data_IF_015658525042
#
_entry.id   IF_015658525042
#
_cell.length_a   1.000
_cell.length_b   1.000
_cell.length_c   1.000
_cell.angle_alpha   90.00
_cell.angle_beta   90.00
_cell.angle_gamma   90.00
#
_symmetry.space_group_name_H-M   'P 1'
#
loop_
_entity.id
_entity.type
_entity.pdbx_description
1 polymer ?
#
# COMPACT_ATOMS: atom_id res chain seq x y z
N UNK A 1 -14.50 15.42 -22.60
CA UNK A 1 -14.40 15.49 -21.19
C UNK A 1 -15.25 14.21 -21.11
N UNK A 2 -14.53 14.19 -19.73
CA UNK A 2 -14.45 12.33 -19.02
C UNK A 2 -15.50 13.09 -18.01
N UNK A 3 -16.41 11.78 -17.69
CA UNK A 3 -17.58 11.37 -16.51
C UNK A 3 -16.61 11.52 -14.75
N UNK A 4 -15.77 10.89 -15.20
CA UNK A 4 -14.79 10.34 -13.85
C UNK A 4 -13.16 10.44 -14.31
N UNK A 5 -12.37 10.58 -13.50
CA UNK A 5 -11.00 10.39 -13.58
C UNK A 5 -10.46 9.60 -12.40
N UNK A 6 -10.54 8.67 -12.23
CA UNK A 6 -10.03 7.86 -11.23
C UNK A 6 -7.94 7.50 -11.12
N UNK A 7 -7.89 8.09 -9.49
CA UNK A 7 -6.48 8.04 -9.17
C UNK A 7 -5.99 7.58 -8.23
N UNK A 8 -5.14 6.30 -8.91
CA UNK A 8 -4.91 5.15 -7.98
C UNK A 8 -4.94 3.91 -8.97
N UNK A 9 -4.11 2.97 -9.15
CA UNK A 9 -4.58 1.54 -9.48
C UNK A 9 -4.41 0.66 -9.04
N UNK A 10 -5.08 0.60 -7.56
CA UNK A 10 -4.72 -0.22 -6.28
C UNK A 10 -6.53 -1.37 -6.35
N UNK A 11 -7.04 -2.02 -5.14
CA UNK A 11 -7.89 -2.40 -5.32
C UNK A 11 -8.76 -1.92 -5.09
N UNK A 12 -9.23 -0.40 -4.65
CA UNK A 12 -10.11 0.48 -4.65
C UNK A 12 -10.32 1.27 -5.92
N UNK A 13 -9.06 1.62 -6.41
CA UNK A 13 -9.69 2.58 -8.11
C UNK A 13 -9.75 1.56 -8.91
N UNK A 14 -9.52 0.06 -8.78
CA UNK A 14 -9.81 -0.73 -10.14
C UNK A 14 -11.32 -0.96 -9.57
N UNK A 15 -11.90 -1.28 -8.89
CA UNK A 15 -13.32 -1.64 -7.92
C UNK A 15 -13.57 -0.06 -8.61
N UNK A 16 -13.51 0.72 -8.11
CA UNK A 16 -13.92 1.99 -8.32
C UNK A 16 -14.51 1.97 -10.04
N UNK A 17 -13.38 2.20 -11.04
CA UNK A 17 -13.70 1.68 -12.68
C UNK A 17 -14.38 0.70 -12.85
N UNK A 18 -14.12 -0.57 -12.49
CA UNK A 18 -15.55 -1.24 -13.09
C UNK A 18 -16.64 -0.84 -12.11
N UNK A 19 -17.26 -0.53 -11.19
CA UNK A 19 -18.56 -0.02 -11.22
C UNK A 19 -18.79 1.16 -12.47
N UNK A 20 -18.08 2.14 -12.62
CA UNK A 20 -18.28 3.36 -13.15
C UNK A 20 -18.56 3.15 -14.78
N UNK A 21 -17.85 2.24 -15.37
CA UNK A 21 -18.07 1.27 -16.45
C UNK A 21 -19.50 0.78 -16.20
N UNK A 22 -19.74 -0.01 -15.38
CA UNK A 22 -21.53 -0.27 -14.86
C UNK A 22 -22.76 0.30 -15.13
N UNK A 23 -22.08 1.75 -14.25
CA UNK A 23 -23.20 3.09 -14.58
C UNK A 23 -22.96 3.60 -16.02
N UNK A 24 -22.76 3.10 -17.14
CA UNK A 24 -22.59 3.79 -18.56
C UNK A 24 -22.18 5.28 -18.32
N UNK A 25 -21.00 5.34 -17.25
CA UNK A 25 -20.15 6.46 -17.29
C UNK A 25 -19.46 6.85 -18.45
N UNK A 26 -19.31 7.86 -18.99
CA UNK A 26 -18.53 8.36 -20.24
C UNK A 26 -17.20 8.48 -19.94
N UNK A 27 -16.30 7.69 -20.96
CA UNK A 27 -14.69 8.39 -21.00
C UNK A 27 -14.21 7.93 -19.41
N UNK A 28 -14.87 7.22 -18.94
CA UNK A 28 -13.53 6.16 -17.90
C UNK A 28 -12.10 6.63 -17.56
N UNK A 29 -11.22 7.05 -16.85
CA UNK A 29 -9.89 7.18 -17.03
C UNK A 29 -9.23 6.91 -15.33
N UNK A 30 -8.31 5.83 -15.61
CA UNK A 30 -7.70 5.30 -14.54
C UNK A 30 -6.53 5.10 -14.48
N UNK A 31 -6.14 6.08 -13.72
CA UNK A 31 -4.50 6.45 -13.65
C UNK A 31 -3.56 6.12 -12.43
N UNK A 32 -2.41 5.37 -12.27
CA UNK A 32 -1.44 4.83 -11.35
C UNK A 32 -0.31 4.31 -11.81
N UNK A 33 0.75 4.54 -10.72
CA UNK A 33 2.12 4.40 -11.14
C UNK A 33 2.84 3.27 -10.84
N UNK A 34 1.59 2.29 -9.88
CA UNK A 34 2.25 1.36 -9.27
C UNK A 34 0.59 0.07 -9.45
N UNK A 35 0.91 -0.74 -10.49
CA UNK A 35 -0.18 -1.79 -10.97
C UNK A 35 -0.37 -1.94 -9.71
N UNK A 36 -1.77 -2.70 -9.41
CA UNK A 36 -2.10 -3.39 -8.39
C UNK A 36 -1.60 -2.82 -7.19
N UNK A 37 -1.27 -1.46 -7.00
CA UNK A 37 -0.88 -1.08 -5.68
C UNK A 37 -0.33 -1.88 -4.64
N UNK A 38 -0.51 -2.11 -2.87
CA UNK A 38 0.29 -2.46 -2.31
C UNK A 38 0.00 -3.88 -1.65
N UNK A 39 -1.35 -4.12 -2.40
CA UNK A 39 -1.94 -5.41 -2.21
C UNK A 39 -0.94 -6.38 -3.00
N UNK A 40 -0.26 -6.10 -4.20
CA UNK A 40 0.45 -7.31 -4.83
C UNK A 40 1.61 -7.41 -4.21
N UNK A 41 2.66 -6.95 -3.05
CA UNK A 41 3.48 -7.23 -2.24
C UNK A 41 2.75 -8.52 -1.24
N UNK A 42 1.84 -8.93 -1.03
CA UNK A 42 1.11 -9.42 -0.20
C UNK A 42 1.80 -11.15 -0.94
N UNK A 43 2.32 -12.12 -0.28
CA UNK A 43 3.04 -13.07 -0.85
C UNK A 43 1.69 -14.46 -1.15
N UNK A 44 0.58 -14.39 0.31
CA UNK A 44 -0.18 -14.92 0.19
C UNK A 44 -1.88 -14.15 0.99
N UNK A 45 -2.88 -14.22 0.64
CA UNK A 45 -3.97 -13.66 0.97
C UNK A 45 -5.45 -15.00 1.01
N UNK A 46 -5.49 -15.01 2.41
CA UNK A 46 -6.77 -15.90 3.07
C UNK A 46 -7.61 -15.24 3.10
N UNK A 47 -8.27 -13.80 3.15
CA UNK A 47 -8.72 -13.33 3.91
C UNK A 47 -9.50 -12.42 2.87
N UNK A 48 -9.72 -12.81 1.56
CA UNK A 48 -10.27 -12.40 0.45
C UNK A 48 -11.43 -13.28 0.08
N UNK A 49 -13.12 -13.07 0.56
CA UNK A 49 -14.05 -13.95 0.11
C UNK A 49 -13.90 -14.24 -1.70
N UNK A 50 -14.01 -15.58 -1.68
CA UNK A 50 -14.07 -16.13 -3.06
C UNK A 50 -12.63 -16.84 -3.37
N UNK A 51 -11.54 -16.34 -2.62
CA UNK A 51 -10.43 -17.25 -2.49
C UNK A 51 -10.09 -17.84 -1.32
N UNK A 52 -9.85 -19.24 -1.11
CA UNK A 52 -9.05 -19.69 0.08
C UNK A 52 -7.59 -19.54 0.00
N UNK A 53 -7.56 -19.30 -0.86
CA UNK A 53 -5.85 -18.46 -0.80
C UNK A 53 -5.61 -18.63 -2.32
N UNK A 54 -4.99 -17.04 -2.04
CA UNK A 54 -4.36 -16.74 -3.67
C UNK A 54 -2.85 -15.40 -3.21
N UNK A 55 -2.50 -15.48 -4.10
CA UNK A 55 -1.12 -14.33 -3.89
C UNK A 55 -1.85 -12.89 -4.25
N UNK A 56 -0.82 -11.81 -3.47
CA UNK A 56 -1.45 -10.71 -4.12
C UNK A 56 -1.69 -10.05 -5.27
N UNK A 57 -0.56 -10.24 -6.06
CA UNK A 57 0.17 -10.38 -7.51
C UNK A 57 -1.22 -11.24 -8.50
N UNK A 58 -1.46 -12.20 -7.86
CA UNK A 58 -2.97 -12.89 -9.01
C UNK A 58 -4.30 -12.09 -8.91
N UNK A 59 -4.24 -11.76 -7.31
CA UNK A 59 -5.42 -11.24 -7.13
C UNK A 59 -5.72 -10.32 -7.96
N UNK A 60 -4.75 -9.21 -7.80
CA UNK A 60 -5.09 -7.61 -8.91
C UNK A 60 -4.62 -8.02 -9.88
N UNK A 61 -3.99 -9.00 -10.43
CA UNK A 61 -4.12 -9.30 -12.45
C UNK A 61 -5.75 -9.68 -12.64
N UNK A 62 -6.39 -10.63 -11.86
CA UNK A 62 -7.47 -10.70 -12.16
C UNK A 62 -8.65 -9.47 -12.17
N UNK A 63 -8.20 -8.32 -10.71
CA UNK A 63 -8.72 -7.00 -11.00
C UNK A 63 -8.79 -6.61 -11.95
N UNK A 64 -7.54 -6.30 -12.73
CA UNK A 64 -7.22 -5.44 -13.97
C UNK A 64 -7.52 -6.53 -14.71
N UNK A 65 -7.43 -7.56 -15.17
CA UNK A 65 -8.42 -8.35 -16.29
C UNK A 65 -9.53 -7.67 -16.01
N UNK A 66 -10.44 -7.69 -15.19
CA UNK A 66 -11.53 -7.21 -15.42
C UNK A 66 -11.94 -6.00 -15.37
N UNK A 67 -11.03 -4.73 -15.22
CA UNK A 67 -11.37 -3.23 -15.65
C UNK A 67 -10.95 -3.50 -17.26
N UNK A 68 -10.12 -4.26 -17.79
CA UNK A 68 -10.26 -4.19 -19.15
C UNK A 68 -10.88 -5.06 -20.14
N UNK A 69 -12.19 -6.12 -19.87
CA UNK A 69 -13.58 -6.30 -20.18
C UNK A 69 -14.33 -4.83 -20.51
N UNK A 70 -13.84 -4.19 -19.77
CA UNK A 70 -14.70 -2.34 -20.03
C UNK A 70 -13.91 -1.59 -20.86
N UNK A 71 -14.66 -0.84 -21.89
CA UNK A 71 -13.79 0.64 -22.27
C UNK A 71 -13.59 1.57 -21.22
N UNK A 72 -12.46 1.05 -20.55
CA UNK A 72 -11.77 2.50 -20.08
C UNK A 72 -10.54 2.45 -19.94
N UNK A 73 -9.87 3.82 -20.30
CA UNK A 73 -8.37 4.48 -20.37
C UNK A 73 -7.47 3.65 -19.09
N UNK A 74 -6.62 2.45 -19.35
CA UNK A 74 -6.01 2.95 -18.58
C UNK A 74 -4.45 3.81 -18.67
N UNK A 75 -3.84 4.28 -17.60
CA UNK A 75 -2.63 5.16 -17.70
C UNK A 75 -1.66 4.51 -16.75
N UNK A 76 -0.74 3.97 -16.90
CA UNK A 76 0.18 3.01 -15.94
C UNK A 76 1.61 4.70 -15.75
N UNK A 77 0.80 5.98 -15.30
CA UNK A 77 1.72 6.55 -14.82
C UNK A 77 1.20 7.36 -13.17
N UNK A 78 2.33 8.87 -13.02
CA UNK A 78 2.01 9.19 -11.34
C UNK A 78 1.33 10.42 -11.95
N UNK A 79 0.09 10.71 -11.58
CA UNK A 79 -0.73 11.99 -11.80
C UNK A 79 0.56 13.42 -11.16
N UNK A 80 0.40 14.28 -11.39
CA UNK A 80 1.76 14.89 -10.86
C UNK A 80 0.89 15.93 -10.54
N UNK A 81 -0.11 16.77 -11.27
CA UNK A 81 -0.98 17.80 -10.38
C UNK A 81 -2.39 17.79 -10.83
N UNK A 82 -3.28 18.29 -9.70
CA UNK A 82 -4.69 17.55 -10.15
C UNK A 82 -5.51 19.86 -9.71
N UNK A 83 -5.78 20.18 -10.32
CA UNK A 83 -6.38 21.96 -10.29
C UNK A 83 -8.21 21.89 -10.57
N UNK A 84 -8.68 22.35 -9.80
CA UNK A 84 -10.32 22.33 -10.22
C UNK A 84 -10.38 24.31 -11.36
N UNK A 85 -11.46 23.68 -11.70
CA UNK A 85 -12.11 24.33 -13.03
C UNK A 85 -13.27 24.47 -12.65
N UNK A 86 -13.88 25.83 -13.54
CA UNK A 86 -15.19 25.75 -13.11
C UNK A 86 -16.25 24.52 -13.68
N UNK A 87 -15.71 24.11 -14.59
CA UNK A 87 -16.81 22.86 -15.12
C UNK A 87 -16.39 21.48 -14.62
N UNK A 88 -15.58 21.43 -13.74
CA UNK A 88 -14.78 20.48 -13.22
C UNK A 88 -13.00 20.39 -12.50
N UNK A 89 -12.16 19.47 -13.47
CA UNK A 89 -10.91 19.43 -13.00
C UNK A 89 -9.75 19.44 -14.16
N UNK A 90 -8.61 19.51 -14.06
CA UNK A 90 -7.43 19.19 -14.82
C UNK A 90 -6.97 18.46 -14.25
N UNK A 91 -6.25 17.51 -14.63
CA UNK A 91 -5.25 16.11 -14.27
C UNK A 91 -4.34 16.00 -15.29
N UNK A 92 -3.21 16.24 -14.42
CA UNK A 92 -1.75 16.49 -15.46
C UNK A 92 -1.10 15.34 -15.34
N UNK A 93 -0.58 14.32 -16.24
CA UNK A 93 0.18 13.09 -16.24
C UNK A 93 1.14 13.18 -17.77
N UNK A 94 2.03 13.27 -16.79
CA UNK A 94 3.65 13.73 -17.79
C UNK A 94 3.34 14.79 -18.66
N UNK A 95 3.08 15.17 -20.24
CA UNK A 95 3.03 15.93 -20.62
C UNK A 95 0.95 15.92 -21.54
N UNK A 96 0.28 15.20 -21.04
CA UNK A 96 -0.84 15.12 -21.28
C UNK A 96 -1.68 15.55 -19.91
N UNK A 97 -3.00 16.06 -20.67
CA UNK A 97 -3.81 16.51 -19.77
C UNK A 97 -4.95 16.27 -19.90
N UNK A 98 -5.66 15.67 -18.74
CA UNK A 98 -7.44 15.56 -18.93
C UNK A 98 -8.19 16.41 -18.53
N UNK A 99 -9.18 16.46 -18.78
CA UNK A 99 -10.55 17.00 -18.28
C UNK A 99 -11.83 15.91 -17.85
N UNK A 100 -12.17 16.29 -16.48
CA UNK A 100 -13.09 15.55 -16.31
C UNK A 100 -14.23 16.45 -14.88
N UNK A 101 -15.27 15.98 -14.99
CA UNK A 101 -16.40 16.48 -14.17
C UNK A 101 -16.27 15.75 -12.81
N UNK A 102 -15.85 14.65 -12.07
CA UNK A 102 -15.59 14.48 -10.96
C UNK A 102 -14.12 13.33 -11.34
N UNK A 103 -14.28 13.34 -9.63
CA UNK A 103 -12.57 12.23 -9.39
C UNK A 103 -12.97 11.66 -7.98
N UNK A 104 -12.29 10.42 -7.91
CA UNK A 104 -11.87 9.84 -7.24
C UNK A 104 -10.53 9.29 -6.61
N UNK A 105 -9.98 9.77 -5.47
CA UNK A 105 -8.97 9.59 -5.30
C UNK A 105 -8.50 8.16 -4.34
N UNK A 106 -7.99 7.50 -5.32
CA UNK A 106 -7.69 5.99 -4.72
C UNK A 106 -6.04 5.88 -4.72
N UNK A 107 -5.39 6.84 -3.47
CA UNK A 107 -4.38 7.08 -3.61
C UNK A 107 -3.05 6.11 -2.73
N UNK A 108 -3.95 5.57 -2.03
CA UNK A 108 -3.99 4.77 -1.19
C UNK A 108 -2.27 5.16 -0.20
N UNK A 109 -1.39 4.19 -0.26
CA UNK A 109 -0.64 4.80 1.10
C UNK A 109 1.31 4.08 0.91
N UNK A 110 2.20 4.91 0.96
CA UNK A 110 3.33 4.80 0.45
C UNK A 110 4.34 4.53 2.17
N UNK A 111 5.02 3.35 2.08
CA UNK A 111 5.52 2.91 2.50
C UNK A 111 6.37 3.48 3.63
N UNK A 112 6.42 3.71 4.85
CA UNK A 112 7.34 4.38 5.92
C UNK A 112 8.92 3.84 5.91
N UNK A 113 9.53 4.91 6.01
CA UNK A 113 11.00 4.51 6.06
C UNK A 113 11.53 4.62 7.37
N UNK A 114 12.69 3.41 7.62
CA UNK A 114 12.97 3.73 9.17
C UNK A 114 13.79 5.23 9.61
N UNK A 115 14.40 5.72 8.56
CA UNK A 115 14.82 6.92 8.66
C UNK A 115 16.57 6.45 9.28
N UNK A 116 17.33 5.47 9.87
CA UNK A 116 18.52 5.60 9.90
C UNK A 116 19.64 5.63 9.36
N UNK A 117 20.96 5.76 9.31
CA UNK A 117 21.83 5.73 8.41
C UNK A 117 22.01 4.50 7.81
N UNK A 118 22.72 4.79 6.53
CA UNK A 118 22.68 3.75 6.01
C UNK A 118 21.55 3.38 5.39
N UNK A 119 20.02 3.35 5.56
CA UNK A 119 18.93 3.01 5.06
C UNK A 119 18.93 2.99 3.52
N UNK A 120 19.05 4.28 3.03
CA UNK A 120 19.34 5.24 2.17
C UNK A 120 20.35 4.46 0.70
N UNK A 121 21.41 4.11 1.73
CA UNK A 121 22.72 3.55 1.24
C UNK A 121 22.43 2.52 0.69
N UNK A 122 22.24 1.31 1.46
CA UNK A 122 21.72 -0.49 1.36
C UNK A 122 20.57 -0.65 0.82
N UNK A 123 19.47 0.45 0.20
CA UNK A 123 18.57 0.04 -0.34
C UNK A 123 18.71 -0.56 -1.83
N UNK A 124 18.08 -1.72 -1.61
CA UNK A 124 18.41 -2.62 -3.01
C UNK A 124 19.43 -3.78 -3.10
N UNK A 125 20.56 -3.17 -1.63
CA UNK A 125 21.99 -3.86 -1.56
C UNK A 125 21.90 -4.57 -0.37
N UNK A 126 20.28 -5.12 -0.02
CA UNK A 126 20.33 -5.81 1.50
C UNK A 126 19.44 -5.30 1.89
N UNK A 127 18.65 -4.53 2.35
CA UNK A 127 17.88 -3.75 2.30
C UNK A 127 17.00 -4.47 1.84
N UNK A 128 15.21 -4.35 1.98
CA UNK A 128 14.08 -4.50 1.07
C UNK A 128 12.89 -3.99 1.56
N UNK A 129 12.27 -4.31 1.16
CA UNK A 129 10.77 -2.86 1.26
C UNK A 129 9.45 -4.34 1.13
N UNK A 130 9.81 -5.43 -0.02
CA UNK A 130 8.92 -6.02 -0.56
C UNK A 130 9.53 -7.57 -0.22
N UNK A 131 9.03 -8.52 1.01
CA UNK A 131 9.49 -9.70 0.85
C UNK A 131 8.79 -10.31 0.00
N UNK A 132 8.06 -10.46 0.06
CA UNK A 132 7.49 -11.42 -1.32
C UNK A 132 8.54 -11.20 -2.90
N UNK A 133 8.91 -9.75 -3.00
CA UNK A 133 9.51 -9.67 -4.35
C UNK A 133 10.98 -10.26 -3.90
N UNK A 134 11.51 -10.20 -2.85
CA UNK A 134 12.89 -10.35 -2.44
C UNK A 134 13.71 -11.37 -1.58
N UNK A 135 12.70 -12.05 -1.39
CA UNK A 135 12.90 -12.99 -0.53
C UNK A 135 13.61 -14.60 -1.30
N UNK A 136 13.54 -14.38 -1.91
CA UNK A 136 13.86 -15.96 -3.17
C UNK A 136 15.81 -15.33 -3.30
N UNK A 137 16.35 -14.28 -3.05
CA UNK A 137 17.42 -13.42 -3.44
C UNK A 137 18.30 -13.73 -2.08
N UNK A 138 17.52 -13.63 -0.85
CA UNK A 138 18.62 -14.56 0.89
C UNK A 138 18.14 -15.92 0.60
N UNK A 139 17.85 -16.75 -0.35
CA UNK A 139 17.87 -18.19 -0.06
C UNK A 139 19.31 -18.62 0.95
N UNK A 140 19.43 -19.62 1.94
CA UNK A 140 20.14 -19.71 2.98
C UNK A 140 21.07 -18.73 3.44
N UNK A 141 20.55 -17.33 3.63
CA UNK A 141 21.35 -16.43 4.29
C UNK A 141 20.83 -15.98 5.36
N UNK A 142 20.97 -14.81 6.50
CA UNK A 142 20.07 -14.88 7.63
C UNK A 142 19.90 -13.58 7.71
N UNK A 143 18.37 -13.35 7.71
CA UNK A 143 17.54 -12.00 7.86
C UNK A 143 16.75 -11.17 8.64
N UNK A 144 16.92 -10.34 8.80
CA UNK A 144 15.97 -9.33 10.00
C UNK A 144 14.86 -8.69 9.10
N UNK A 145 13.94 -8.81 9.84
CA UNK A 145 12.30 -7.88 9.47
C UNK A 145 12.59 -6.94 10.69
N UNK A 146 12.03 -5.49 10.15
CA UNK A 146 11.89 -4.23 11.74
C UNK A 146 10.03 -4.89 11.28
N UNK A 147 9.43 -4.53 12.57
CA UNK A 147 7.94 -4.36 12.36
C UNK A 147 7.40 -5.62 13.17
N UNK A 148 6.44 -5.26 13.94
CA UNK A 148 5.30 -6.03 14.60
C UNK A 148 3.94 -6.26 13.84
N UNK A 149 3.55 -5.55 12.76
CA UNK A 149 2.14 -5.86 12.34
C UNK A 149 2.07 -6.89 11.29
N UNK A 150 0.63 -6.79 10.89
CA UNK A 150 0.60 -7.92 9.61
C UNK A 150 1.67 -8.14 8.77
N UNK A 151 2.03 -7.03 8.01
CA UNK A 151 3.33 -7.17 7.19
C UNK A 151 4.43 -7.59 7.79
N UNK A 152 5.01 -7.13 8.49
CA UNK A 152 6.01 -7.59 9.59
C UNK A 152 6.04 -9.46 9.89
N UNK A 153 4.74 -9.66 10.13
CA UNK A 153 4.57 -11.47 10.27
C UNK A 153 4.71 -12.11 9.20
N UNK A 154 3.54 -11.42 8.25
CA UNK A 154 3.97 -12.36 7.00
C UNK A 154 5.24 -12.38 5.89
N UNK A 155 5.62 -11.01 6.24
CA UNK A 155 6.75 -11.49 5.82
C UNK A 155 8.24 -12.33 6.24
N UNK A 156 8.32 -12.37 7.66
CA UNK A 156 8.91 -12.89 8.33
C UNK A 156 8.35 -14.94 8.20
N UNK A 157 7.52 -15.30 8.25
CA UNK A 157 6.74 -16.36 7.76
C UNK A 157 7.46 -16.80 6.48
N UNK A 158 7.12 -16.11 5.35
CA UNK A 158 7.61 -16.41 3.84
C UNK A 158 8.89 -16.20 3.58
N UNK A 159 9.60 -15.91 4.62
CA UNK A 159 11.18 -15.86 4.63
C UNK A 159 11.81 -16.95 5.24
N UNK A 160 11.62 -17.40 5.84
CA UNK A 160 11.40 -18.96 6.65
C UNK A 160 11.43 -20.00 5.80
N UNK A 161 10.83 -19.88 4.32
CA UNK A 161 10.76 -20.54 3.19
C UNK A 161 12.60 -20.49 2.63
N UNK A 162 13.00 -19.45 2.64
CA UNK A 162 14.17 -19.42 1.75
C UNK A 162 15.05 -19.54 3.37
N UNK A 163 15.21 -18.43 4.40
CA UNK A 163 16.24 -18.61 4.74
C UNK A 163 16.29 -19.36 6.54
N UNK A 164 17.42 -19.93 6.93
CA UNK A 164 17.70 -20.94 7.54
C UNK A 164 17.27 -20.50 8.77
N UNK A 165 17.44 -18.93 9.41
CA UNK A 165 17.18 -17.50 10.26
C UNK A 165 16.35 -16.75 10.27
N UNK A 166 15.50 -16.39 10.70
CA UNK A 166 15.01 -14.87 10.32
C UNK A 166 14.74 -14.10 11.92
N UNK A 167 15.21 -13.16 12.23
CA UNK A 167 15.43 -12.35 13.15
C UNK A 167 13.75 -11.69 12.81
N UNK A 168 12.70 -11.09 14.03
CA UNK A 168 11.99 -10.52 13.63
C UNK A 168 12.09 -9.37 14.70
N UNK A 169 12.94 -7.72 14.34
CA UNK A 169 13.32 -7.09 15.13
C UNK A 169 11.59 -5.93 15.88
N UNK A 170 11.73 -5.91 17.12
CA UNK A 170 10.20 -5.43 17.00
C UNK A 170 10.54 -4.09 18.30
N UNK A 171 9.69 -2.41 18.06
CA UNK A 171 10.30 -1.84 19.21
C UNK A 171 9.33 -1.96 20.51
N UNK A 172 8.30 -2.70 19.99
CA UNK A 172 7.48 -3.13 21.70
C UNK A 172 7.67 -4.34 22.42
N UNK A 173 6.93 -5.02 23.45
CA UNK A 173 6.86 -6.49 23.95
C UNK A 173 5.84 -7.06 23.44
N UNK A 174 5.60 -7.13 22.51
CA UNK A 174 4.67 -7.70 21.77
C UNK A 174 3.96 -7.49 20.03
N UNK A 175 3.98 -8.72 19.55
CA UNK A 175 3.49 -8.42 18.35
C UNK A 175 2.14 -7.83 18.24
N UNK A 176 1.52 -7.26 17.22
CA UNK A 176 0.45 -6.61 16.48
C UNK A 176 -0.41 -7.18 15.48
N UNK A 177 0.30 -8.02 14.89
CA UNK A 177 -0.66 -8.77 13.44
C UNK A 177 -1.71 -9.49 14.02
N UNK A 178 -2.34 -10.07 13.12
CA UNK A 178 -3.47 -11.32 13.27
C UNK A 178 -3.08 -12.38 14.29
N UNK A 179 -3.75 -12.92 14.95
CA UNK A 179 -3.78 -14.42 15.79
C UNK A 179 -3.03 -15.02 15.02
N UNK A 180 -3.34 -15.33 13.86
CA UNK A 180 -3.37 -16.56 13.00
C UNK A 180 -1.33 -16.04 12.18
N UNK A 181 -1.25 -14.84 11.60
CA UNK A 181 0.41 -14.62 11.57
C UNK A 181 1.11 -14.84 12.84
N UNK A 182 0.69 -14.12 13.84
CA UNK A 182 1.65 -14.26 15.20
C UNK A 182 1.99 -16.03 15.69
N UNK A 183 0.59 -16.74 15.62
CA UNK A 183 0.82 -18.24 15.72
C UNK A 183 1.77 -18.96 14.83
N UNK A 184 1.73 -18.51 13.39
CA UNK A 184 2.83 -18.95 12.44
C UNK A 184 4.04 -18.81 12.72
N UNK A 185 4.60 -17.24 12.97
CA UNK A 185 5.66 -17.11 14.12
C UNK A 185 6.39 -17.35 15.08
N UNK A 186 5.08 -17.85 16.13
CA UNK A 186 5.69 -18.15 16.99
C UNK A 186 5.82 -19.71 17.14
N UNK A 187 5.51 -20.47 15.96
CA UNK A 187 5.46 -21.94 16.21
C UNK A 187 6.97 -22.29 15.52
N UNK A 188 7.40 -20.72 14.74
CA UNK A 188 8.38 -21.75 13.78
C UNK A 188 9.32 -21.63 14.66
N UNK A 189 10.63 -22.59 14.44
CA UNK A 189 11.92 -22.26 14.86
C UNK A 189 12.95 -21.56 14.40
N UNK A 190 12.86 -21.39 13.34
CA UNK A 190 13.59 -20.40 12.07
C UNK A 190 13.70 -18.69 12.34
N UNK A 191 12.44 -18.24 13.29
CA UNK A 191 11.82 -17.06 13.86
C UNK A 191 13.12 -16.80 14.98
N UNK A 192 13.06 -15.75 15.45
CA UNK A 192 13.69 -15.36 16.60
C UNK A 192 13.16 -14.29 16.88
N UNK A 193 12.18 -13.62 17.98
CA UNK A 193 11.66 -12.10 17.72
C UNK A 193 12.68 -11.88 18.92
N UNK A 194 13.09 -10.13 19.11
CA UNK A 194 13.96 -9.39 19.15
C UNK A 194 13.14 -8.37 19.77
N UNK A 195 12.58 -8.11 20.86
CA UNK A 195 11.79 -7.27 21.75
C UNK A 195 12.37 -6.33 22.56
N UNK A 196 11.36 -5.08 22.48
CA UNK A 196 11.99 -3.80 23.03
C UNK A 196 13.04 -3.17 22.16
N UNK A 197 13.83 -3.30 21.24
CA UNK A 197 14.60 -3.24 20.03
C UNK A 197 14.13 -2.72 19.09
N UNK A 198 14.71 -1.32 18.50
CA UNK A 198 15.09 -0.73 17.61
C UNK A 198 16.36 -0.69 16.86
N UNK A 199 16.37 -0.99 15.52
CA UNK A 199 17.95 -0.76 14.39
C UNK A 199 18.22 1.27 14.72
N UNK A 200 19.29 1.38 14.89
CA UNK A 200 19.99 2.54 15.07
C UNK A 200 20.96 3.21 13.82
N UNK A 201 21.38 1.96 13.03
CA UNK A 201 22.25 2.57 11.65
C UNK A 201 22.42 1.05 10.89
N UNK A 202 22.23 0.85 9.68
CA UNK A 202 22.54 -0.18 8.99
C UNK A 202 23.90 0.23 8.60
N UNK A 203 24.78 -1.25 8.26
CA UNK A 203 26.49 -1.02 8.05
C UNK A 203 26.56 -2.07 7.28
N UNK A 204 27.62 -1.77 6.21
CA UNK A 204 28.28 -2.70 5.33
C UNK A 204 29.30 -1.89 4.41
N UNK A 205 29.51 -2.56 3.36
CA UNK A 205 30.66 -2.55 2.67
C UNK A 205 30.26 -2.32 1.35
N UNK A 206 29.93 -3.58 0.26
CA UNK A 206 28.85 -3.32 -0.86
C UNK A 206 27.57 -3.75 -1.21
N UNK A 207 27.53 -4.68 0.48
CA UNK A 207 25.73 -4.63 0.73
C UNK A 207 25.99 -4.66 1.96
N UNK A 208 24.79 -4.75 3.08
CA UNK A 208 24.13 -4.74 4.23
C UNK A 208 25.62 -6.54 4.73
N UNK A 209 25.66 -5.84 6.14
CA UNK A 209 26.56 -6.97 6.46
C UNK A 209 26.17 -7.10 7.98
N UNK A 210 25.77 -5.63 8.89
CA UNK A 210 25.37 -5.63 9.91
C UNK A 210 24.29 -4.84 10.21
N UNK A 211 23.65 -4.86 11.47
CA UNK A 211 23.00 -3.50 12.31
C UNK A 211 23.62 -3.48 13.10
N UNK A 212 23.43 -1.79 13.70
CA UNK A 212 23.71 -1.56 15.12
C UNK A 212 22.06 -1.19 16.04
N UNK A 213 21.90 -2.12 16.86
CA UNK A 213 21.16 -1.90 17.38
C UNK A 213 20.76 -0.86 18.93
N UNK A 214 19.48 -0.35 19.00
CA UNK A 214 19.38 0.42 20.53
C UNK A 214 19.84 -0.07 21.71
N UNK A 215 19.38 -1.81 21.66
CA UNK A 215 19.49 -2.34 23.03
C UNK A 215 20.43 -3.57 22.40
N UNK A 216 21.96 -3.89 22.91
CA UNK A 216 22.58 -5.20 22.43
C UNK A 216 21.50 -6.73 23.04
N UNK A 217 21.81 -7.26 21.27
CA UNK A 217 21.14 -8.69 21.74
C UNK A 217 22.38 -9.27 21.83
N UNK A 218 22.24 -10.23 23.10
CA UNK A 218 22.99 -11.68 23.34
C UNK A 218 24.31 -10.63 23.61
N UNK A 219 24.71 -9.10 24.00
CA UNK A 219 26.05 -8.95 23.71
C UNK A 219 26.12 -8.06 23.01
N UNK A 220 25.55 -8.48 21.92
CA UNK A 220 26.30 -8.10 20.77
C UNK A 220 26.06 -6.79 19.98
N UNK A 221 26.51 -5.61 20.01
CA UNK A 221 26.08 -4.28 19.82
C UNK A 221 26.11 -3.84 18.11
N UNK A 222 27.00 -4.79 17.29
CA UNK A 222 27.11 -5.41 16.12
C UNK A 222 26.65 -6.30 15.59
N UNK A 223 25.22 -6.56 15.26
CA UNK A 223 24.64 -7.17 15.19
C UNK A 223 24.46 -7.95 13.88
N UNK A 224 25.16 -9.12 13.22
CA UNK A 224 25.38 -9.41 11.68
C UNK A 224 24.12 -9.88 11.31
N UNK A 225 24.32 -9.36 9.60
CA UNK A 225 22.78 -10.10 9.17
C UNK A 225 22.97 -9.65 7.74
N UNK A 226 22.84 -10.35 6.66
CA UNK A 226 22.76 -10.43 5.30
C UNK A 226 21.41 -10.21 4.77
N UNK A 227 20.74 -9.64 5.23
CA UNK A 227 19.69 -8.98 5.13
C UNK A 227 18.72 -8.26 6.06
N UNK A 228 17.91 -7.30 5.22
CA UNK A 228 16.87 -6.17 6.28
C UNK A 228 15.97 -5.83 5.54
N UNK A 229 14.55 -6.36 5.94
CA UNK A 229 13.03 -6.21 5.64
C UNK A 229 12.84 -5.52 6.48
N UNK A 230 12.03 -4.19 5.53
CA UNK A 230 11.38 -3.27 6.55
C UNK A 230 9.97 -2.91 6.26
N UNK A 231 9.33 -3.47 7.62
CA UNK A 231 7.48 -3.76 7.42
C UNK A 231 7.35 -2.58 8.80
N UNK A 232 7.63 -1.58 8.60
CA UNK A 232 6.92 -0.78 9.68
C UNK A 232 5.33 0.19 9.34
N UNK A 233 5.02 -0.42 8.86
CA UNK A 233 3.77 0.51 7.92
C UNK A 233 4.00 1.55 7.18
N UNK A 234 3.07 2.22 6.99
CA UNK A 234 2.57 3.37 5.88
C UNK A 234 2.43 4.82 5.80
N UNK A 235 2.54 5.31 4.92
CA UNK A 235 1.85 6.79 5.27
C UNK A 235 0.69 7.00 4.24
N UNK A 236 -0.07 7.76 4.40
CA UNK A 236 -1.32 8.13 3.45
C UNK A 236 -0.41 9.20 2.38
N UNK A 237 -1.03 9.05 0.93
CA UNK A 237 -0.21 9.33 -0.23
C UNK A 237 -1.10 10.70 -0.45
N UNK A 238 -1.05 11.47 0.40
CA UNK A 238 -1.52 12.48 0.41
C UNK A 238 -1.33 13.97 -0.21
N UNK A 239 -0.32 13.98 -1.24
CA UNK A 239 0.33 14.91 -1.69
C UNK A 239 -1.09 15.77 -2.54
N UNK A 240 -1.85 15.21 -3.67
CA UNK A 240 -2.55 15.71 -4.72
C UNK A 240 -3.82 16.29 -3.72
N UNK A 241 -4.23 15.35 -2.49
CA UNK A 241 -5.38 15.62 -1.41
C UNK A 241 -4.86 17.34 -1.10
N UNK A 242 -3.72 17.31 -0.73
CA UNK A 242 -2.95 18.79 -0.45
C UNK A 242 -3.32 19.91 -0.86
N UNK A 243 -2.56 19.72 -2.59
CA UNK A 243 -2.62 20.12 -3.82
C UNK A 243 -4.13 20.80 -4.10
N UNK A 244 -5.20 20.07 -3.57
CA UNK A 244 -6.75 20.20 -3.54
C UNK A 244 -7.09 21.02 -2.90
N UNK A 245 -6.94 21.22 -1.65
CA UNK A 245 -7.09 21.78 -0.52
C UNK A 245 -8.16 21.03 0.39
N UNK A 246 -7.93 19.88 -0.16
CA UNK A 246 -9.19 18.67 0.80
C UNK A 246 -8.63 18.59 1.93
N UNK A 247 -9.61 18.78 3.11
CA UNK A 247 -9.06 18.28 4.50
C UNK A 247 -9.25 17.34 4.86
N UNK A 248 -7.84 17.09 5.61
CA UNK A 248 -7.33 15.88 6.12
C UNK A 248 -7.42 15.58 7.64
N UNK A 249 -7.66 14.30 8.05
CA UNK A 249 -6.98 13.96 9.17
C UNK A 249 -5.85 14.41 10.12
N UNK A 250 -5.61 14.11 11.28
CA UNK A 250 -4.14 14.54 12.13
C UNK A 250 -3.14 13.43 11.61
N UNK A 251 -3.83 12.12 11.03
CA UNK A 251 -2.81 11.45 10.30
C UNK A 251 -2.54 11.49 8.78
N UNK A 252 -3.33 12.72 8.52
CA UNK A 252 -2.92 12.77 7.32
C UNK A 252 -3.81 12.06 5.75
N UNK A 253 -5.19 11.52 6.20
CA UNK A 253 -6.04 10.69 5.61
C UNK A 253 -7.00 11.86 5.35
N UNK A 254 -7.67 11.19 4.30
CA UNK A 254 -8.62 12.19 3.41
C UNK A 254 -9.93 12.06 4.07
N UNK A 255 -10.40 13.12 4.90
CA UNK A 255 -11.38 12.89 5.72
C UNK A 255 -12.34 12.78 4.71
N UNK A 256 -13.62 11.85 4.68
CA UNK A 256 -14.93 11.46 3.77
C UNK A 256 -15.90 11.45 4.93
N UNK A 257 -17.12 11.87 4.63
CA UNK A 257 -18.54 11.26 4.72
C UNK A 257 -18.90 10.23 4.41
N UNK A 258 -19.81 9.20 4.92
CA UNK A 258 -20.33 8.25 5.05
C UNK A 258 -20.51 7.76 3.82
N UNK A 259 -20.93 8.82 2.38
CA UNK A 259 -20.97 8.86 1.06
C UNK A 259 -19.50 8.52 0.48
N UNK A 260 -18.27 8.26 0.97
CA UNK A 260 -17.37 9.38 0.29
C UNK A 260 -16.77 9.97 -0.16
N UNK A 261 -17.60 11.38 -0.05
CA UNK A 261 -17.30 12.65 -0.47
C UNK A 261 -16.63 13.33 0.47
N UNK A 262 -15.32 13.83 0.01
CA UNK A 262 -14.17 14.64 0.31
C UNK A 262 -14.98 16.25 0.57
N UNK A 263 -14.07 16.96 1.37
CA UNK A 263 -14.11 18.18 1.50
C UNK A 263 -14.86 19.02 -0.24
N UNK A 264 -13.92 18.77 -1.34
CA UNK A 264 -14.25 19.07 -2.17
C UNK A 264 -15.14 18.69 -3.06
N UNK A 265 -16.54 20.04 -3.39
CA UNK A 265 -17.83 18.85 -4.15
C UNK A 265 -17.16 18.76 -5.60
N UNK A 266 -17.59 17.03 -6.01
CA UNK A 266 -17.27 16.37 -7.47
C UNK A 266 -16.11 15.69 -6.94
N UNK A 267 -15.25 15.72 -5.49
CA UNK A 267 -13.97 14.76 -5.58
C UNK A 267 -14.89 13.99 -4.57
N UNK A 268 -14.37 12.34 -4.44
CA UNK A 268 -14.61 11.43 -3.63
C UNK A 268 -13.19 10.81 -3.47
N UNK A 269 -13.36 10.25 -2.25
CA UNK A 269 -11.79 9.42 -1.99
C UNK A 269 -12.39 7.94 -1.78
N UNK A 270 -11.86 6.99 -1.47
CA UNK A 270 -11.37 5.48 -0.90
C UNK A 270 -10.56 4.76 -1.39
N UNK A 271 -10.02 3.74 -0.32
CA UNK A 271 -9.78 2.67 0.49
C UNK A 271 -8.45 3.45 1.44
N UNK A 272 -7.05 2.89 1.45
CA UNK A 272 -6.51 3.33 2.76
C UNK A 272 -5.85 4.35 2.47
N UNK A 273 -6.01 5.49 1.82
CA UNK A 273 -6.19 7.22 1.75
C UNK A 273 -6.88 7.62 2.97
N UNK A 274 -8.17 7.12 3.11
CA UNK A 274 -9.42 7.70 3.72
C UNK A 274 -9.27 7.24 5.31
N UNK A 275 -10.00 8.12 5.72
CA UNK A 275 -10.06 8.15 7.53
C UNK A 275 -11.21 6.97 8.09
N UNK A 276 -12.14 6.86 7.25
CA UNK A 276 -12.52 5.25 7.21
C UNK A 276 -12.52 4.13 7.16
N UNK A 277 -11.02 4.34 6.20
CA UNK A 277 -10.24 2.86 6.69
C UNK A 277 -10.11 2.43 7.91
N UNK A 278 -9.40 3.61 8.90
CA UNK A 278 -8.74 3.72 9.99
C UNK A 278 -7.77 2.46 10.35
N UNK A 279 -8.03 1.45 11.26
CA UNK A 279 -6.77 0.12 11.19
C UNK A 279 -7.09 -1.09 10.32
N UNK A 280 -8.01 -0.83 9.30
CA UNK A 280 -9.01 -1.74 8.80
C UNK A 280 -8.46 -1.80 7.42
N UNK A 281 -6.76 -1.58 7.26
CA UNK A 281 -6.49 -1.68 5.98
C UNK A 281 -6.22 -2.88 5.02
N UNK A 282 -7.82 -3.10 4.55
CA UNK A 282 -7.70 -4.55 3.72
C UNK A 282 -8.28 -4.27 2.35
N UNK A 283 -7.76 -5.74 1.35
CA UNK A 283 -8.01 -5.17 0.19
C UNK A 283 -9.90 -5.02 0.36
N UNK A 284 -10.52 -6.20 0.34
CA UNK A 284 -12.01 -5.93 0.75
C UNK A 284 -12.77 -4.53 0.88
N UNK A 285 -12.30 -4.44 1.99
CA UNK A 285 -12.43 -2.89 2.75
C UNK A 285 -12.31 -1.78 1.38
N UNK A 286 -11.02 -1.63 0.76
CA UNK A 286 -10.72 -1.00 -0.27
C UNK A 286 -11.83 -1.25 -1.57
N UNK A 287 -12.17 -2.36 -2.28
CA UNK A 287 -13.32 -2.39 -2.94
C UNK A 287 -14.42 -1.96 -2.95
N UNK A 288 -15.34 -2.60 -1.52
CA UNK A 288 -16.29 -1.88 -1.16
C UNK A 288 -16.18 0.12 -0.77
N UNK A 289 -15.57 0.34 -0.61
CA UNK A 289 -14.87 1.92 -0.55
C UNK A 289 -15.27 2.69 -2.19
N UNK A 290 -14.70 1.98 -2.97
CA UNK A 290 -14.25 2.22 -4.12
C UNK A 290 -15.38 1.86 -4.90
N UNK A 291 -15.90 1.07 -4.56
CA UNK A 291 -17.85 0.97 -5.13
C UNK A 291 -18.30 1.74 -4.92
N UNK A 292 -18.52 2.67 -3.47
CA UNK A 292 -19.35 3.44 -3.17
C UNK A 292 -18.61 4.71 -3.66
N UNK A 293 -17.88 5.16 -3.85
CA UNK A 293 -16.98 6.22 -4.43
C UNK A 293 -17.52 6.25 -5.88
N UNK A 294 -17.72 4.63 -6.66
CA UNK A 294 -17.96 5.66 -8.14
C UNK A 294 -19.53 5.63 -7.83
N UNK A 295 -19.79 4.83 -7.13
CA UNK A 295 -21.58 5.22 -6.68
C UNK A 295 -22.14 6.38 -6.52
N UNK A 296 -21.47 7.05 -5.81
CA UNK A 296 -21.64 8.70 -5.42
C UNK A 296 -21.34 9.62 -6.44
N UNK A 297 -19.93 9.24 -7.37
CA UNK A 297 -19.52 9.91 -8.36
C UNK A 297 -20.95 9.91 -9.87
N UNK A 298 -21.19 8.90 -9.66
CA UNK A 298 -22.77 8.74 -10.75
C UNK A 298 -23.76 9.21 -10.26
N UNK A 299 -23.86 9.19 -8.99
CA UNK A 299 -25.17 10.26 -8.14
C UNK A 299 -25.19 11.51 -8.46
N UNK A 300 -23.64 12.00 -8.26
CA UNK A 300 -23.68 13.37 -8.30
C UNK A 300 -23.88 14.05 -9.49
N UNK A 301 -23.24 12.92 -10.85
CA UNK A 301 -23.32 13.49 -12.47
C UNK A 301 -24.81 13.43 -12.55
N UNK A 302 -25.69 12.67 -11.95
CA UNK A 302 -27.20 12.76 -13.05
C UNK A 302 -28.14 13.90 -12.09
N UNK A 303 -27.84 14.40 -10.65
CA UNK A 303 -28.27 15.72 -10.39
C UNK A 303 -27.99 16.81 -10.91
N UNK A 304 -26.65 17.21 -11.38
CA UNK A 304 -25.94 18.42 -11.75
C UNK A 304 -26.43 18.19 -13.55
N UNK A 305 -26.77 16.93 -13.99
CA UNK A 305 -27.12 16.90 -15.56
C UNK A 305 -28.37 17.49 -15.75
#
# INVERSE_FOLDING_TARGET
MRDIVIIGTGAAGMTAAIYAARYNLKAVLLIGEKRGGTATEASEIENYPGFKKITGLELMEKFREHVQNFDIKIIDQKVSKVQKKDSGFLVEVGDDKFEARTLVLALGTNRRRLGVPGEAEFTNKGVAYCATCDAPFFKGKTVAVVGGGNSATMSATLLTQYCPKVYMIIRGDKLRGEPIWIDRVNSNERVEIIYNTNVKKISGTSRIEKLELDNPYNGNKDFPIDGLFIEIGSLPANELARQLGIKLNKQGRIIVDSRQMTSLEGVFAAGDITDKTGDFEQVVNSCAQGAKASYEAFQFLQDKG
#
